data_IF_777548125016
#
_entry.id   IF_777548125016
#
_cell.length_a   1.000
_cell.length_b   1.000
_cell.length_c   1.000
_cell.angle_alpha   90.00
_cell.angle_beta   90.00
_cell.angle_gamma   90.00
#
_symmetry.space_group_name_H-M   'P 1'
#
loop_
_entity.id
_entity.type
_entity.pdbx_description
1 polymer ?
#
# COMPACT_ATOMS: atom_id res chain seq x y z
N UNK A 1 -18.89 10.92 13.67
CA UNK A 1 -17.29 11.51 13.96
C UNK A 1 -16.48 11.10 12.93
N UNK A 2 -15.18 11.22 12.02
CA UNK A 2 -14.57 11.32 11.40
C UNK A 2 -12.86 11.47 11.64
N UNK A 3 -11.78 9.99 11.86
CA UNK A 3 -10.81 9.95 11.85
C UNK A 3 -10.05 9.85 10.16
N UNK A 4 -9.46 10.96 10.50
CA UNK A 4 -8.60 11.32 9.71
C UNK A 4 -7.28 11.60 9.91
N UNK A 5 -6.42 10.40 9.97
CA UNK A 5 -5.16 9.78 10.25
C UNK A 5 -4.84 9.32 9.32
N UNK A 6 -3.35 8.83 9.64
CA UNK A 6 -2.28 7.89 8.83
C UNK A 6 -2.80 6.20 9.17
N UNK A 7 -2.53 5.28 8.43
CA UNK A 7 -2.36 3.66 9.03
C UNK A 7 -2.10 3.66 10.30
N UNK A 8 -0.89 3.96 10.62
CA UNK A 8 -0.25 3.65 12.32
C UNK A 8 -0.94 4.44 13.22
N UNK A 9 -1.19 5.91 12.66
CA UNK A 9 -2.05 6.31 13.83
C UNK A 9 -3.64 5.78 13.89
N UNK A 10 -4.15 5.61 12.70
CA UNK A 10 -5.16 5.03 12.82
C UNK A 10 -5.28 3.39 13.54
N UNK A 11 -4.56 2.69 14.05
CA UNK A 11 -3.84 1.70 14.45
C UNK A 11 -3.97 1.74 15.44
N UNK A 12 -2.99 3.33 16.14
CA UNK A 12 -3.66 3.37 17.39
C UNK A 12 -4.76 4.37 17.90
N UNK A 13 -5.40 4.46 16.78
CA UNK A 13 -6.53 5.36 18.08
C UNK A 13 -7.83 4.23 17.51
N UNK A 14 -7.50 3.12 17.25
CA UNK A 14 -8.88 2.23 16.88
C UNK A 14 -8.17 0.82 18.14
N UNK A 15 -7.13 0.89 18.33
CA UNK A 15 -6.40 -0.05 19.45
C UNK A 15 -5.82 -1.41 18.32
N UNK A 16 -5.70 -1.61 16.71
CA UNK A 16 -5.28 -2.32 16.43
C UNK A 16 -3.68 -2.58 16.37
N UNK A 17 -3.44 -3.76 15.84
CA UNK A 17 -2.19 -4.53 15.93
C UNK A 17 -1.36 -3.84 14.10
N UNK A 18 -2.33 -3.62 13.36
CA UNK A 18 -1.94 -3.26 12.27
C UNK A 18 -0.94 -4.67 11.30
N UNK A 19 -0.17 -4.39 10.71
CA UNK A 19 0.38 -5.29 9.82
C UNK A 19 1.24 -5.95 10.80
N UNK A 20 1.17 -6.12 12.01
CA UNK A 20 2.20 -6.58 13.26
C UNK A 20 1.01 -7.97 13.60
N UNK A 21 0.47 -7.92 13.26
CA UNK A 21 -1.30 -8.94 13.66
C UNK A 21 -1.30 -9.85 12.34
N UNK A 22 -2.10 -10.64 13.28
CA UNK A 22 -3.18 -11.77 12.04
C UNK A 22 -4.27 -11.41 11.65
N UNK A 23 -4.85 -9.60 12.04
CA UNK A 23 -5.96 -9.60 10.93
C UNK A 23 -5.74 -8.10 11.00
N UNK A 24 -4.71 -7.75 10.15
CA UNK A 24 -4.23 -6.47 9.83
C UNK A 24 -5.01 -5.58 9.36
N UNK A 25 -5.84 -5.62 8.59
CA UNK A 25 -6.85 -4.27 8.61
C UNK A 25 -7.30 -3.73 9.76
N UNK A 26 -7.28 -2.51 9.71
CA UNK A 26 -8.60 -1.69 10.91
C UNK A 26 -9.54 -1.66 10.69
N UNK A 27 -10.39 -2.13 9.54
CA UNK A 27 -11.40 -1.87 9.42
C UNK A 27 -12.61 -3.34 9.25
N UNK A 28 -11.59 -4.03 8.96
CA UNK A 28 -12.38 -5.61 8.57
C UNK A 28 -11.07 -6.90 9.11
N UNK A 29 -12.01 -7.84 9.32
CA UNK A 29 -11.27 -8.99 9.81
C UNK A 29 -10.88 -10.16 9.03
N UNK A 30 -9.89 -9.55 7.91
CA UNK A 30 -9.28 -10.19 6.94
C UNK A 30 -8.20 -10.75 7.59
N UNK A 31 -7.83 -12.31 7.43
CA UNK A 31 -6.77 -12.82 8.03
C UNK A 31 -5.16 -12.05 6.89
N UNK A 32 -4.25 -11.98 7.61
CA UNK A 32 -2.88 -11.43 6.77
C UNK A 32 -2.70 -12.56 6.28
N UNK A 33 -2.90 -13.33 5.19
CA UNK A 33 -2.73 -14.15 4.49
C UNK A 33 -3.60 -13.99 3.07
N UNK A 34 -4.49 -13.38 3.28
CA UNK A 34 -6.29 -13.36 2.60
C UNK A 34 -6.12 -11.80 2.10
N UNK A 35 -4.78 -11.16 2.15
CA UNK A 35 -4.84 -9.66 1.65
C UNK A 35 -5.07 -9.38 0.60
N UNK A 36 -4.93 -10.50 -0.80
CA UNK A 36 -4.88 -10.22 -2.29
C UNK A 36 -5.91 -10.75 -2.50
N UNK A 37 -6.68 -11.56 -1.56
CA UNK A 37 -8.42 -11.86 -2.12
C UNK A 37 -9.31 -11.41 -1.53
N UNK A 38 -9.71 -10.82 -3.29
CA UNK A 38 -10.74 -9.96 -3.40
C UNK A 38 -12.32 -10.41 -3.58
N UNK A 39 -12.23 -11.69 -3.97
CA UNK A 39 -13.65 -12.25 -3.37
C UNK A 39 -14.29 -12.71 -2.62
N UNK A 40 -13.26 -12.96 -0.90
CA UNK A 40 -13.94 -12.80 0.03
C UNK A 40 -14.81 -11.72 0.50
N UNK A 41 -15.68 -11.83 1.31
CA UNK A 41 -15.88 -10.90 2.22
C UNK A 41 -15.65 -10.93 4.16
N UNK A 42 -15.00 -10.16 4.53
CA UNK A 42 -14.96 -10.51 6.24
C UNK A 42 -15.98 -9.72 7.06
N UNK A 43 -15.73 -9.83 7.81
CA UNK A 43 -16.91 -9.18 8.85
C UNK A 43 -15.84 -7.90 9.07
N UNK A 44 -16.50 -6.66 9.71
CA UNK A 44 -16.02 -5.63 10.23
C UNK A 44 -15.79 -5.73 11.58
N UNK A 45 -14.52 -5.17 11.79
CA UNK A 45 -14.19 -4.57 13.34
C UNK A 45 -15.05 -3.96 13.94
N UNK A 46 -16.32 -3.94 15.36
CA UNK A 46 -17.02 -3.64 16.02
C UNK A 46 -16.45 -3.08 17.35
N UNK A 47 -16.95 -2.05 17.84
CA UNK A 47 -16.86 -1.63 19.19
C UNK A 47 -17.46 -2.52 20.06
N UNK A 48 -18.72 -3.20 20.22
CA UNK A 48 -18.92 -4.49 21.36
C UNK A 48 -17.93 -5.45 21.08
N UNK A 49 -17.59 -6.07 19.88
CA UNK A 49 -16.78 -6.62 19.69
C UNK A 49 -15.30 -6.89 19.81
N UNK A 50 -14.77 -5.84 20.06
CA UNK A 50 -13.39 -5.22 20.65
C UNK A 50 -13.56 -4.78 22.25
N UNK A 51 -14.54 -4.71 22.74
CA UNK A 51 -14.46 -4.54 24.06
C UNK A 51 -14.99 -5.87 24.94
N UNK A 52 -15.67 -6.88 24.19
CA UNK A 52 -15.61 -7.87 24.80
C UNK A 52 -14.13 -8.90 24.73
N UNK A 53 -13.16 -8.58 23.85
CA UNK A 53 -12.37 -9.33 23.39
C UNK A 53 -11.21 -8.71 24.31
N UNK A 54 -11.49 -7.33 24.94
CA UNK A 54 -10.56 -6.87 26.06
C UNK A 54 -10.99 -7.07 27.22
N UNK A 55 -11.88 -7.26 27.56
CA UNK A 55 -12.76 -7.84 28.66
C UNK A 55 -12.30 -9.34 28.99
N UNK A 56 -12.12 -9.92 27.96
CA UNK A 56 -11.12 -11.60 28.05
C UNK A 56 -10.05 -11.55 28.54
N UNK A 57 -9.64 -10.36 27.68
CA UNK A 57 -7.91 -10.35 27.18
C UNK A 57 -7.65 -9.77 29.06
N UNK A 58 -8.13 -8.84 29.94
CA UNK A 58 -8.02 -8.29 31.45
C UNK A 58 -8.10 -9.45 32.29
N UNK A 59 -9.09 -10.39 32.24
CA UNK A 59 -8.47 -11.96 32.78
C UNK A 59 -7.39 -12.79 32.89
N UNK A 60 -6.10 -12.15 31.92
CA UNK A 60 -4.71 -12.57 31.53
C UNK A 60 -4.02 -12.09 32.70
N UNK A 61 -3.22 -12.66 33.48
CA UNK A 61 -2.19 -11.83 34.62
C UNK A 61 -1.22 -11.35 33.89
N UNK A 62 -0.56 -12.32 32.79
CA UNK A 62 0.51 -11.49 32.08
C UNK A 62 0.31 -10.62 30.95
N UNK A 63 1.31 -9.57 31.22
CA UNK A 63 1.11 -9.02 29.85
C UNK A 63 1.41 -9.38 28.28
N UNK A 64 2.33 -10.20 28.65
CA UNK A 64 3.32 -10.96 27.55
C UNK A 64 1.76 -12.14 26.69
N UNK A 65 1.42 -12.61 27.75
CA UNK A 65 0.52 -13.90 27.07
C UNK A 65 -0.76 -12.77 26.70
N UNK A 66 -1.30 -11.89 27.01
CA UNK A 66 -2.58 -10.72 27.11
C UNK A 66 -2.35 -10.49 25.97
N UNK A 67 -1.02 -10.28 25.83
CA UNK A 67 -0.52 -8.79 23.61
C UNK A 67 -0.33 -10.20 23.18
N UNK A 68 -0.15 -11.47 23.34
CA UNK A 68 -0.43 -12.29 22.42
C UNK A 68 -1.86 -12.99 22.10
N UNK A 69 -2.54 -13.08 23.08
CA UNK A 69 -4.28 -13.11 22.75
C UNK A 69 -4.13 -11.97 21.94
N UNK A 70 -4.45 -11.09 22.38
CA UNK A 70 -5.00 -10.07 21.41
C UNK A 70 -4.20 -9.77 20.20
N UNK A 71 -3.35 -10.30 20.14
CA UNK A 71 -2.47 -10.03 18.44
C UNK A 71 -3.02 -11.06 17.66
N UNK A 72 -3.99 -12.34 17.92
CA UNK A 72 -4.81 -13.49 17.59
C UNK A 72 -6.30 -12.64 16.64
N UNK A 73 -6.73 -11.31 17.53
CA UNK A 73 -7.69 -10.65 16.72
C UNK A 73 -7.57 -9.56 16.29
N UNK A 74 -6.08 -9.11 15.83
CA UNK A 74 -5.60 -7.75 15.49
C UNK A 74 -5.70 -6.53 16.40
N UNK A 75 -6.00 -7.05 17.89
CA UNK A 75 -6.14 -5.90 18.83
C UNK A 75 -4.62 -5.67 19.96
N UNK A 76 -4.51 -4.28 19.93
CA UNK A 76 -3.29 -4.37 20.81
C UNK A 76 -3.98 -3.75 22.41
N UNK A 77 -3.44 -3.63 23.09
CA UNK A 77 -2.89 -2.63 24.44
C UNK A 77 -1.91 -1.98 24.22
N UNK A 78 -2.19 -0.64 24.05
CA UNK A 78 -1.55 0.31 24.31
C UNK A 78 -1.15 1.22 25.48
N UNK A 79 -0.67 0.28 26.40
CA UNK A 79 -0.49 1.11 27.70
C UNK A 79 0.94 2.69 27.36
N UNK A 80 -0.42 3.82 27.18
CA UNK A 80 0.41 5.51 27.22
C UNK A 80 1.07 5.59 28.55
N UNK A 81 2.43 5.53 28.24
CA UNK A 81 3.32 6.06 28.83
C UNK A 81 3.52 7.52 29.05
N UNK A 82 2.50 7.91 29.03
CA UNK A 82 2.25 9.42 29.04
C UNK A 82 2.10 9.89 30.35
N UNK A 83 3.04 10.02 31.06
CA UNK A 83 3.06 10.80 32.31
C UNK A 83 2.85 11.96 32.14
N UNK A 84 1.25 12.76 32.12
CA UNK A 84 0.66 13.51 32.29
C UNK A 84 0.75 13.70 33.84
N UNK A 85 1.54 13.84 34.11
CA UNK A 85 1.53 14.72 35.91
C UNK A 85 0.92 15.68 36.15
N UNK A 86 -0.13 15.52 35.82
CA UNK A 86 -1.57 17.19 36.57
C UNK A 86 -1.74 16.52 37.94
N UNK A 87 -1.09 17.22 38.96
CA UNK A 87 -1.91 16.73 40.11
C UNK A 87 -1.90 15.62 41.31
N UNK A 88 -1.06 15.01 41.25
CA UNK A 88 -0.92 13.54 41.74
C UNK A 88 -2.38 12.54 41.09
N UNK A 89 -3.06 12.40 40.05
CA UNK A 89 -3.08 11.90 39.57
C UNK A 89 -2.43 11.28 38.50
N UNK A 90 -2.62 9.94 38.41
CA UNK A 90 -2.13 9.52 37.18
C UNK A 90 -3.38 9.01 36.62
N UNK A 91 -3.62 9.99 35.31
CA UNK A 91 -4.65 9.21 34.65
C UNK A 91 -3.57 8.05 33.53
N UNK A 92 -4.28 6.93 34.56
CA UNK A 92 -3.71 5.96 32.90
C UNK A 92 -4.82 6.57 31.97
N UNK A 93 -4.64 7.18 30.91
CA UNK A 93 -5.07 7.65 29.80
C UNK A 93 -4.95 5.76 28.80
N UNK A 94 -6.01 5.07 29.59
CA UNK A 94 -6.74 3.86 29.07
C UNK A 94 -7.34 4.26 27.85
N UNK A 95 -6.65 4.07 26.20
CA UNK A 95 -6.73 4.60 25.01
C UNK A 95 -8.66 3.83 24.40
N UNK A 96 -8.91 3.17 25.64
CA UNK A 96 -10.98 3.36 25.84
C UNK A 96 -10.77 4.73 25.62
N UNK A 97 -10.25 6.12 25.85
CA UNK A 97 -11.00 7.26 25.33
C UNK A 97 -12.15 7.54 24.34
N UNK A 98 -11.98 6.96 23.03
CA UNK A 98 -12.60 7.07 22.00
C UNK A 98 -14.08 5.69 22.42
N UNK A 99 -13.64 4.87 22.91
CA UNK A 99 -15.07 4.17 23.49
C UNK A 99 -15.89 4.50 24.50
N UNK A 100 -15.04 5.50 25.37
CA UNK A 100 -15.90 6.45 26.11
C UNK A 100 -16.69 7.84 25.78
N UNK A 101 -16.38 7.74 24.34
CA UNK A 101 -17.25 8.94 24.05
C UNK A 101 -18.40 8.40 23.74
N UNK A 102 -19.65 9.20 24.27
CA UNK A 102 -21.16 8.61 23.62
C UNK A 102 -21.00 8.63 22.23
N UNK A 103 -22.03 7.82 22.04
CA UNK A 103 -22.45 7.67 20.41
C UNK A 103 -20.95 7.80 19.26
N UNK A 104 -19.98 7.46 20.00
CA UNK A 104 -18.35 7.29 18.90
C UNK A 104 -18.14 5.68 18.57
N UNK A 105 -18.15 5.41 17.28
CA UNK A 105 -17.96 4.00 16.75
C UNK A 105 -16.49 4.78 16.25
N UNK A 106 -15.33 4.20 17.09
CA UNK A 106 -14.54 4.25 16.13
C UNK A 106 -13.69 3.37 15.20
N UNK A 107 -14.17 2.69 14.75
CA UNK A 107 -13.98 1.73 13.96
C UNK A 107 -14.71 1.98 12.81
N UNK A 108 -16.20 2.69 12.92
CA UNK A 108 -16.98 3.56 11.85
C UNK A 108 -16.34 4.90 11.41
N UNK A 109 -15.69 5.29 12.32
CA UNK A 109 -15.24 6.63 12.09
C UNK A 109 -13.82 6.75 11.14
N UNK A 110 -12.73 5.14 11.16
CA UNK A 110 -11.73 4.97 10.47
C UNK A 110 -12.03 5.48 8.58
N UNK A 111 -11.10 5.99 8.26
CA UNK A 111 -11.23 6.31 6.75
C UNK A 111 -9.73 5.86 6.12
N UNK A 112 -9.95 5.53 4.92
CA UNK A 112 -9.06 5.04 3.72
C UNK A 112 -8.22 6.38 3.68
N UNK A 113 -7.18 6.23 4.21
CA UNK A 113 -5.48 7.21 3.78
C UNK A 113 -5.47 6.64 2.26
N UNK A 114 -5.45 7.74 1.69
CA UNK A 114 -5.60 7.50 -0.50
C UNK A 114 -3.76 7.84 -0.41
N UNK A 115 -3.80 9.31 0.38
CA UNK A 115 -2.30 9.43 0.53
C UNK A 115 -1.04 8.78 0.57
N UNK A 116 -1.19 7.75 1.62
CA UNK A 116 -0.12 6.93 2.45
C UNK A 116 -0.60 5.67 1.86
N UNK A 117 -1.50 5.02 1.58
CA UNK A 117 -2.02 3.89 0.99
C UNK A 117 -1.13 3.59 -0.51
N UNK A 118 -2.22 5.00 -1.56
CA UNK A 118 -1.41 4.73 -2.34
C UNK A 118 -0.35 5.36 -3.29
N UNK A 119 -0.29 6.72 -2.92
CA UNK A 119 0.34 7.47 -3.78
C UNK A 119 2.14 7.55 -3.11
N UNK A 120 2.21 7.37 -1.85
CA UNK A 120 3.11 7.39 -1.29
C UNK A 120 3.61 5.98 -0.73
N UNK A 121 2.61 5.20 -0.81
CA UNK A 121 3.27 3.57 -0.37
C UNK A 121 2.76 3.01 -1.54
N UNK A 122 1.85 2.25 -2.19
CA UNK A 122 1.42 1.41 -3.72
C UNK A 122 2.54 2.23 -4.89
N UNK A 123 2.42 3.51 -4.79
CA UNK A 123 3.02 3.94 -6.27
C UNK A 123 4.28 3.94 -6.27
N UNK A 124 4.91 4.88 -4.89
CA UNK A 124 6.24 5.39 -4.59
C UNK A 124 7.21 4.30 -4.06
N UNK A 125 6.43 3.24 -3.43
CA UNK A 125 7.60 2.59 -2.52
C UNK A 125 7.68 1.14 -3.23
N UNK A 126 6.62 1.41 -4.68
CA UNK A 126 6.64 -0.39 -5.38
C UNK A 126 6.74 -0.17 -6.73
N UNK A 127 5.12 0.26 -7.35
CA UNK A 127 4.85 0.17 -8.55
C UNK A 127 5.99 1.22 -9.39
N UNK A 128 6.62 2.25 -8.80
CA UNK A 128 7.86 3.42 -9.57
C UNK A 128 9.01 2.61 -9.72
N UNK A 129 9.49 1.73 -8.68
CA UNK A 129 10.62 1.22 -8.56
C UNK A 129 10.60 0.43 -9.76
N UNK A 130 9.67 -0.66 -9.82
CA UNK A 130 9.41 -1.82 -10.57
C UNK A 130 9.35 -0.72 -12.17
N UNK A 131 8.93 0.32 -12.11
CA UNK A 131 8.60 0.92 -13.67
C UNK A 131 10.07 0.93 -14.13
N UNK A 132 11.01 2.09 -12.79
CA UNK A 132 12.35 2.22 -13.25
C UNK A 132 13.20 1.45 -13.43
N UNK A 133 13.31 0.11 -12.51
CA UNK A 133 14.44 -1.35 -12.49
C UNK A 133 13.60 -2.15 -14.03
N UNK A 134 12.72 -1.73 -14.96
CA UNK A 134 11.85 -2.63 -16.37
C UNK A 134 13.04 -1.74 -16.91
N UNK A 135 12.97 0.13 -17.13
CA UNK A 135 13.87 0.64 -18.06
C UNK A 135 14.95 0.35 -17.83
N UNK A 136 16.18 0.73 -16.54
CA UNK A 136 17.22 -0.03 -16.39
C UNK A 136 17.85 -1.26 -16.94
N UNK A 137 16.68 -2.20 -17.20
CA UNK A 137 16.79 -3.50 -17.62
C UNK A 137 17.68 -3.46 -19.09
N UNK A 138 16.55 -2.27 -19.75
CA UNK A 138 16.72 -2.59 -21.33
C UNK A 138 18.18 -1.68 -21.86
N UNK A 139 18.57 -2.72 -23.02
CA UNK A 139 19.72 -2.11 -23.69
C UNK A 139 19.46 -1.16 -23.78
N UNK A 140 20.78 0.05 -24.09
CA UNK A 140 20.08 0.96 -23.94
C UNK A 140 19.58 2.08 -23.27
N UNK A 141 19.66 1.37 -22.20
CA UNK A 141 18.80 2.45 -20.55
C UNK A 141 19.35 3.58 -20.47
N UNK A 142 20.15 4.01 -21.04
CA UNK A 142 20.83 5.52 -20.94
C UNK A 142 19.69 6.55 -22.11
N UNK A 143 19.45 6.09 -22.94
CA UNK A 143 18.87 6.30 -24.34
C UNK A 143 17.15 6.37 -23.67
N UNK A 144 16.76 5.30 -22.98
CA UNK A 144 15.43 4.82 -22.79
C UNK A 144 14.91 6.47 -21.52
N UNK A 145 16.38 6.42 -20.41
CA UNK A 145 16.36 7.63 -19.55
C UNK A 145 16.21 8.56 -20.07
N UNK A 146 16.88 9.28 -21.00
CA UNK A 146 16.79 10.46 -21.75
C UNK A 146 15.59 10.51 -22.21
N UNK A 147 15.17 9.69 -23.08
CA UNK A 147 13.82 9.65 -23.85
C UNK A 147 12.60 9.82 -22.96
N UNK A 148 12.00 9.44 -21.38
CA UNK A 148 11.50 9.82 -20.49
C UNK A 148 11.55 10.39 -20.16
N UNK A 149 12.55 11.66 -19.77
CA UNK A 149 12.79 12.83 -19.29
C UNK A 149 12.22 13.84 -19.84
N UNK A 150 12.42 13.46 -21.71
CA UNK A 150 12.04 14.28 -23.04
C UNK A 150 10.55 14.35 -22.49
N UNK A 151 10.07 13.00 -22.72
CA UNK A 151 8.42 12.63 -22.83
C UNK A 151 7.93 13.73 -21.10
N UNK A 152 8.58 13.44 -20.44
CA UNK A 152 8.24 13.76 -19.32
C UNK A 152 7.64 15.31 -19.37
N UNK A 153 9.01 15.92 -19.60
CA UNK A 153 9.07 17.49 -20.18
C UNK A 153 7.88 18.01 -20.61
N UNK A 154 7.46 17.44 -22.21
CA UNK A 154 6.90 17.51 -23.11
C UNK A 154 5.55 17.31 -22.37
N UNK A 155 4.98 16.61 -21.85
CA UNK A 155 3.52 16.50 -21.09
C UNK A 155 3.02 17.57 -20.95
N UNK A 156 1.85 17.77 -21.29
CA UNK A 156 0.67 18.95 -21.44
C UNK A 156 1.04 19.57 -19.91
N UNK A 157 1.33 20.86 -19.97
CA UNK A 157 0.77 21.99 -18.75
C UNK A 157 -1.10 21.70 -18.47
N UNK A 158 -1.05 21.27 -16.77
CA UNK A 158 -2.45 21.44 -16.68
C UNK A 158 -2.46 22.32 -15.33
N UNK A 159 -3.25 23.35 -15.22
CA UNK A 159 -3.82 23.72 -13.66
C UNK A 159 -3.59 22.76 -12.57
N UNK A 160 -3.04 23.25 -11.37
CA UNK A 160 -2.69 21.91 -10.65
C UNK A 160 -1.75 20.44 -10.56
N UNK A 161 -1.96 20.42 -12.25
CA UNK A 161 -0.65 19.09 -12.23
C UNK A 161 0.84 19.80 -12.43
N UNK A 162 1.30 18.84 -10.87
CA UNK A 162 2.98 19.27 -11.28
C UNK A 162 4.05 18.80 -12.37
N UNK A 163 4.73 19.63 -12.78
CA UNK A 163 5.27 19.94 -14.10
C UNK A 163 6.80 19.33 -13.78
N UNK A 164 7.22 17.94 -13.63
CA UNK A 164 8.73 17.93 -13.86
C UNK A 164 9.30 17.92 -15.12
N UNK A 165 10.56 18.80 -14.98
CA UNK A 165 11.68 19.12 -16.07
C UNK A 165 12.03 18.20 -16.61
N UNK A 166 12.80 17.09 -15.24
CA UNK A 166 13.90 15.77 -15.72
C UNK A 166 13.87 15.00 -14.27
N UNK A 167 14.34 14.05 -14.40
CA UNK A 167 15.07 13.45 -13.09
C UNK A 167 14.27 11.82 -12.74
N UNK A 168 13.10 11.49 -13.76
CA UNK A 168 12.36 10.69 -13.87
C UNK A 168 12.83 9.11 -12.86
N UNK A 169 14.56 9.05 -13.61
CA UNK A 169 15.31 7.50 -13.16
C UNK A 169 15.41 7.97 -11.42
N UNK A 170 16.01 9.18 -10.95
CA UNK A 170 16.28 9.57 -9.65
C UNK A 170 15.23 10.39 -9.01
N UNK A 171 14.25 9.98 -8.89
CA UNK A 171 12.69 10.42 -7.91
C UNK A 171 13.08 10.08 -6.91
N UNK A 172 14.05 10.69 -5.94
CA UNK A 172 14.33 10.14 -4.75
C UNK A 172 13.85 11.35 -3.49
N UNK A 173 13.16 10.70 -3.12
CA UNK A 173 12.24 11.68 -1.56
C UNK A 173 11.29 13.11 -2.29
N UNK A 174 10.13 12.60 -2.66
CA UNK A 174 9.19 13.84 -2.93
C UNK A 174 7.77 13.39 -1.81
N UNK A 175 6.89 15.18 -2.02
CA UNK A 175 5.94 14.77 -1.38
C UNK A 175 5.04 13.68 -1.99
N UNK A 176 3.57 13.22 -1.44
CA UNK A 176 2.75 12.44 -1.79
C UNK A 176 2.19 12.66 -3.11
N UNK A 177 1.79 14.10 -2.92
CA UNK A 177 1.38 14.71 -3.95
C UNK A 177 1.97 15.01 -4.98
N UNK A 178 3.40 15.28 -5.17
CA UNK A 178 4.13 14.63 -6.48
C UNK A 178 3.73 13.32 -7.12
N UNK A 179 4.20 12.75 -6.00
CA UNK A 179 4.01 11.05 -6.16
C UNK A 179 2.56 10.36 -7.30
N UNK A 180 1.46 11.37 -6.67
CA UNK A 180 0.38 11.29 -7.10
C UNK A 180 0.04 11.73 -8.19
N UNK A 181 1.07 13.23 -8.96
CA UNK A 181 1.35 14.03 -9.89
C UNK A 181 1.70 13.19 -11.10
N UNK A 182 3.18 12.64 -10.40
CA UNK A 182 3.86 11.39 -11.29
C UNK A 182 2.43 9.91 -11.60
N UNK A 183 2.39 9.66 -11.06
CA UNK A 183 1.79 8.76 -11.33
C UNK A 183 0.10 8.71 -12.73
N UNK A 184 -0.36 9.92 -12.82
CA UNK A 184 -0.99 10.50 -13.78
C UNK A 184 0.04 10.65 -15.36
N UNK A 185 1.11 11.06 -15.01
CA UNK A 185 2.29 11.25 -15.98
C UNK A 185 2.83 9.82 -16.38
N UNK A 186 3.19 8.37 -15.69
CA UNK A 186 4.00 7.57 -16.07
C UNK A 186 3.44 6.64 -17.05
N UNK A 187 2.29 6.55 -17.50
CA UNK A 187 1.90 5.81 -18.88
C UNK A 187 2.17 6.67 -19.67
N UNK A 188 1.98 7.85 -19.48
CA UNK A 188 2.37 8.89 -20.78
C UNK A 188 3.76 8.75 -21.39
N UNK A 189 4.54 8.54 -19.88
CA UNK A 189 6.48 8.58 -20.35
C UNK A 189 6.74 7.10 -20.56
N UNK A 190 5.69 6.09 -20.28
CA UNK A 190 6.47 4.39 -20.45
C UNK A 190 6.54 3.93 -21.72
N UNK A 191 4.71 4.17 -21.92
CA UNK A 191 3.76 3.37 -23.35
C UNK A 191 4.36 2.73 -24.50
N UNK A 192 5.69 3.72 -24.94
CA UNK A 192 6.57 3.79 -25.94
C UNK A 192 7.94 3.07 -25.93
N UNK A 193 8.19 2.67 -24.46
CA UNK A 193 9.01 2.44 -24.17
C UNK A 193 9.03 0.87 -23.49
N UNK A 194 7.82 0.36 -23.09
CA UNK A 194 7.85 -1.09 -22.00
C UNK A 194 6.25 -1.38 -22.63
N UNK A 195 7.17 -1.71 -24.42
CA UNK A 195 5.91 -2.11 -25.34
C UNK A 195 6.08 -3.97 -25.14
N UNK A 196 4.71 -4.08 -25.91
CA UNK A 196 4.67 -5.54 -25.66
C UNK A 196 5.42 -6.37 -25.95
N UNK A 197 6.72 -5.70 -27.19
CA UNK A 197 7.60 -6.19 -28.08
C UNK A 197 8.44 -6.19 -27.81
N UNK A 198 9.36 -5.06 -27.05
CA UNK A 198 10.15 -4.80 -26.31
C UNK A 198 10.03 -5.32 -24.76
N UNK A 199 9.64 -5.45 -23.78
CA UNK A 199 9.53 -5.72 -22.50
C UNK A 199 8.20 -6.60 -22.31
N UNK A 200 8.00 -7.80 -22.59
CA UNK A 200 6.29 -7.78 -22.42
C UNK A 200 5.97 -7.71 -20.67
N UNK A 201 7.04 -8.49 -20.09
CA UNK A 201 6.84 -8.15 -18.32
C UNK A 201 6.16 -6.42 -17.82
N UNK A 202 7.30 -5.30 -18.57
CA UNK A 202 7.01 -4.22 -18.34
C UNK A 202 5.44 -3.88 -18.91
N UNK A 203 5.42 -4.18 -20.25
CA UNK A 203 3.36 -4.09 -20.58
C UNK A 203 2.96 -4.38 -19.94
N UNK A 204 3.09 -5.64 -18.89
CA UNK A 204 2.48 -6.24 -18.27
C UNK A 204 2.03 -5.09 -17.20
N UNK A 205 3.60 -4.71 -16.52
CA UNK A 205 3.04 -3.69 -15.42
C UNK A 205 2.75 -2.05 -15.39
N UNK A 206 2.52 -1.96 -17.23
CA UNK A 206 1.64 -0.54 -17.42
C UNK A 206 0.29 -1.23 -17.33
N UNK A 207 0.07 -2.23 -17.57
CA UNK A 207 -1.86 -2.71 -17.45
C UNK A 207 -2.12 -2.55 -16.06
N UNK A 208 -0.72 -2.97 -15.03
CA UNK A 208 -1.52 -2.87 -13.63
C UNK A 208 -1.42 -1.26 -13.23
N UNK A 209 -0.56 -0.46 -13.75
CA UNK A 209 -0.31 0.99 -13.35
C UNK A 209 -1.49 1.41 -14.18
N UNK A 210 -2.15 0.99 -15.05
CA UNK A 210 -3.45 1.40 -15.52
C UNK A 210 -4.35 1.42 -14.57
N UNK A 211 -4.78 -0.04 -14.25
CA UNK A 211 -5.85 -0.29 -13.20
C UNK A 211 -5.72 0.20 -11.88
N UNK A 212 -4.55 0.13 -11.48
CA UNK A 212 -4.12 1.54 -10.17
C UNK A 212 -4.74 3.06 -10.46
N UNK A 213 -4.47 3.57 -11.46
CA UNK A 213 -4.79 4.62 -11.56
C UNK A 213 -6.12 4.76 -11.46
N UNK A 214 -6.75 3.95 -12.15
CA UNK A 214 -8.93 3.97 -12.47
C UNK A 214 -9.40 3.79 -10.79
N UNK A 215 -8.41 2.79 -10.27
CA UNK A 215 -8.65 2.94 -8.67
C UNK A 215 -8.57 3.92 -7.64
N UNK A 216 -7.19 4.50 -8.02
CA UNK A 216 -6.67 5.88 -7.10
C UNK A 216 -7.62 6.87 -7.65
N UNK A 217 -8.10 6.94 -9.14
CA UNK A 217 -9.27 8.14 -9.76
C UNK A 217 -10.58 7.75 -9.02
N UNK A 218 -11.21 7.02 -8.45
CA UNK A 218 -12.21 6.62 -7.96
C UNK A 218 -12.13 6.87 -6.48
N UNK A 219 -11.32 6.39 -5.89
CA UNK A 219 -11.02 6.66 -4.85
C UNK A 219 -10.88 8.13 -4.19
N UNK A 220 -10.27 9.25 -5.18
CA UNK A 220 -10.20 10.25 -4.96
C UNK A 220 -11.29 11.08 -5.23
N UNK A 221 -12.64 10.63 -5.06
CA UNK A 221 -13.91 10.97 -5.48
C UNK A 221 -14.15 11.69 -4.24
N UNK A 222 -14.31 13.47 -4.31
CA UNK A 222 -15.16 13.70 -2.80
C UNK A 222 -16.45 13.24 -2.62
N UNK A 223 -17.39 13.04 -3.68
CA UNK A 223 -18.46 12.23 -3.79
C UNK A 223 -18.67 11.07 -4.47
N UNK A 224 -19.19 9.86 -3.31
CA UNK A 224 -19.31 8.33 -3.61
C UNK A 224 -21.05 8.73 -4.81
N UNK A 225 -21.20 8.14 -5.55
CA UNK A 225 -22.56 7.33 -5.96
C UNK A 225 -22.45 5.98 -6.10
N UNK A 226 -23.49 5.20 -5.71
CA UNK A 226 -23.45 4.12 -5.43
C UNK A 226 -23.09 3.31 -7.32
N UNK A 227 -22.93 3.99 -8.30
CA UNK A 227 -22.37 3.79 -9.50
C UNK A 227 -21.13 4.05 -9.67
N UNK A 228 -20.36 4.76 -8.96
CA UNK A 228 -18.77 5.41 -9.00
C UNK A 228 -17.97 3.69 -7.94
N UNK A 229 -18.80 3.67 -7.08
CA UNK A 229 -18.17 2.32 -5.69
C UNK A 229 -18.64 1.40 -6.29
N UNK A 230 -19.84 1.08 -7.36
CA UNK A 230 -19.55 -0.18 -8.04
C UNK A 230 -18.56 -0.49 -8.89
N UNK A 231 -18.01 1.00 -9.56
CA UNK A 231 -17.16 1.08 -10.29
C UNK A 231 -15.88 1.20 -10.17
N UNK A 232 -15.75 1.76 -9.01
CA UNK A 232 -13.93 1.32 -7.87
C UNK A 232 -14.07 -0.30 -7.41
N UNK A 233 -15.05 -0.60 -6.90
CA UNK A 233 -14.96 -2.32 -6.62
C UNK A 233 -14.42 -3.21 -7.71
N UNK A 234 -15.59 -2.74 -8.30
CA UNK A 234 -14.88 -3.86 -10.09
C UNK A 234 -13.72 -3.93 -10.67
N UNK A 235 -12.59 -3.08 -10.25
CA UNK A 235 -11.13 -2.64 -10.18
C UNK A 235 -10.47 -3.72 -9.74
N UNK A 236 -10.78 -3.67 -7.91
CA UNK A 236 -10.31 -4.62 -7.34
C UNK A 236 -9.49 -6.16 -7.88
N UNK A 237 -10.79 -6.92 -8.08
CA UNK A 237 -10.02 -8.44 -8.55
C UNK A 237 -9.26 -8.02 -10.16
N UNK A 238 -9.50 -6.88 -10.74
CA UNK A 238 -8.39 -6.86 -12.21
C UNK A 238 -7.24 -6.61 -11.63
N UNK A 239 -7.22 -5.44 -10.42
CA UNK A 239 -5.37 -5.18 -9.97
C UNK A 239 -4.93 -6.23 -9.48
N UNK A 240 -5.93 -7.10 -8.98
CA UNK A 240 -5.25 -8.21 -7.96
C UNK A 240 -4.73 -9.53 -8.97
N UNK A 241 -5.55 -9.76 -9.96
CA UNK A 241 -5.02 -10.83 -10.96
C UNK A 241 -4.16 -10.38 -11.52
N UNK A 242 -3.47 -9.04 -12.07
CA UNK A 242 -2.58 -8.80 -12.95
C UNK A 242 -1.40 -8.40 -11.82
N UNK A 243 -1.30 -8.16 -10.59
CA UNK A 243 -0.08 -8.06 -10.02
C UNK A 243 0.12 -9.30 -9.42
N UNK A 244 -0.96 -10.81 -9.60
CA UNK A 244 -0.15 -12.02 -9.60
C UNK A 244 0.35 -12.64 -10.88
N UNK A 245 -0.18 -12.03 -12.19
CA UNK A 245 0.12 -12.63 -13.22
C UNK A 245 2.03 -11.59 -13.52
N UNK A 246 1.95 -10.46 -12.79
CA UNK A 246 3.31 -9.54 -12.81
C UNK A 246 4.49 -10.22 -12.14
N UNK A 247 4.09 -10.87 -11.04
CA UNK A 247 4.96 -11.57 -10.07
C UNK A 247 5.27 -12.62 -10.39
N UNK A 248 4.12 -13.21 -10.43
CA UNK A 248 4.91 -14.58 -11.83
C UNK A 248 5.71 -14.85 -12.58
N UNK A 249 5.54 -14.02 -13.61
CA UNK A 249 6.11 -13.36 -14.62
C UNK A 249 8.06 -13.39 -14.74
N UNK A 250 7.91 -11.72 -13.42
CA UNK A 250 8.93 -11.46 -12.77
C UNK A 250 9.96 -12.85 -12.13
N UNK A 251 9.29 -13.26 -11.21
CA UNK A 251 9.83 -14.37 -11.03
C UNK A 251 10.32 -15.46 -11.87
N UNK A 252 10.00 -15.93 -12.80
CA UNK A 252 10.10 -16.55 -13.86
C UNK A 252 11.30 -16.32 -14.71
N UNK A 253 11.28 -14.74 -14.94
CA UNK A 253 12.73 -14.00 -15.56
C UNK A 253 13.93 -14.06 -14.85
N UNK A 254 13.77 -13.64 -13.40
CA UNK A 254 14.71 -13.85 -12.36
C UNK A 254 15.55 -15.05 -12.33
N UNK A 255 14.42 -16.36 -12.06
CA UNK A 255 14.92 -17.85 -12.24
C UNK A 255 16.09 -17.91 -13.27
N UNK A 256 15.28 -17.66 -14.59
CA UNK A 256 15.66 -17.86 -16.00
C UNK A 256 17.48 -16.89 -15.81
N UNK A 257 16.90 -15.74 -15.49
CA UNK A 257 18.76 -14.99 -15.37
C UNK A 257 19.65 -16.19 -14.34
N UNK A 258 19.07 -16.19 -13.07
CA UNK A 258 20.02 -17.15 -12.50
C UNK A 258 20.51 -18.05 -13.02
N UNK A 259 20.05 -19.41 -13.19
CA UNK A 259 20.03 -20.31 -14.05
C UNK A 259 21.14 -20.30 -15.13
N UNK A 260 21.44 -19.24 -15.96
CA UNK A 260 22.22 -18.91 -17.06
C UNK A 260 23.52 -17.89 -16.73
N UNK A 261 23.25 -17.70 -15.78
CA UNK A 261 24.49 -17.31 -14.53
C UNK A 261 25.28 -18.36 -14.20
N UNK A 262 24.32 -19.34 -13.62
CA UNK A 262 25.32 -20.64 -13.10
C UNK A 262 25.84 -21.46 -13.76
N UNK A 263 25.14 -21.36 -15.31
CA UNK A 263 25.31 -22.45 -16.63
C UNK A 263 27.13 -21.59 -17.06
N UNK A 264 27.40 -20.29 -16.92
CA UNK A 264 28.08 -19.62 -17.47
C UNK A 264 29.54 -19.94 -16.81
N UNK A 265 29.10 -20.09 -15.49
CA UNK A 265 30.17 -20.10 -14.24
C UNK A 265 30.32 -21.51 -14.23
N UNK A 266 30.00 -22.87 -14.29
CA UNK A 266 30.34 -24.30 -14.18
C UNK A 266 31.23 -24.10 -15.93
N UNK A 267 30.68 -23.41 -17.15
CA UNK A 267 31.53 -23.37 -18.23
C UNK A 267 33.05 -23.01 -18.26
N UNK A 268 33.06 -22.03 -18.05
CA UNK A 268 34.12 -21.37 -17.54
C UNK A 268 34.84 -21.68 -16.47
N UNK A 269 34.66 -22.84 -15.22
CA UNK A 269 35.38 -23.77 -14.73
C UNK A 269 35.61 -24.73 -15.52
N UNK A 270 35.11 -25.55 -15.90
CA UNK A 270 35.43 -26.85 -17.31
C UNK A 270 36.61 -26.37 -18.14
N UNK A 271 36.75 -25.16 -18.07
CA UNK A 271 37.88 -24.34 -19.66
C UNK A 271 39.70 -24.21 -19.05
N UNK A 272 39.48 -24.48 -17.41
CA UNK A 272 40.53 -24.93 -16.52
C UNK A 272 41.28 -26.27 -16.54
#
# INVERSE_FOLDING_TARGET
MILSADYEEQCVMALTWGVQSNLPCNICLVPKGCLLEMEETYNLQTMPWAQDIFKQAKEISNATDQNEFLKEFGLQFIEVGFLFQFNNHVLILDLELFWSIEHCDVYWALLFDQLHTFNHGLFALHLLKEVIGRIEKLKHSHSFAQQVDEQLSAFPRWKDLYHFAQGFIHVTYTDGLKFEMLSKQLIFIAHNILTKERDPIGYLLLRVLRVYMELDMYASFSLHTSSSLQAGQARLPTLAALIVEYEKASREEYNEEMSACTKLEMQQHQRH
#
